data_IF_228910916477
#
_entry.id   IF_228910916477
#
_cell.length_a   1.000
_cell.length_b   1.000
_cell.length_c   1.000
_cell.angle_alpha   90.00
_cell.angle_beta   90.00
_cell.angle_gamma   90.00
#
_symmetry.space_group_name_H-M   'P 1'
#
loop_
_entity.id
_entity.type
_entity.pdbx_description
1 polymer ?
#
# COMPACT_ATOMS: atom_id res chain seq x y z
N UNK A 1 -8.62 -72.92 -50.61
CA UNK A 1 -7.71 -72.07 -49.06
C UNK A 1 -8.05 -70.47 -49.93
N UNK A 2 -8.43 -69.83 -48.76
CA UNK A 2 -8.39 -68.42 -48.92
C UNK A 2 -8.27 -67.77 -47.70
N UNK A 3 -7.02 -67.17 -47.28
CA UNK A 3 -6.91 -66.26 -46.60
C UNK A 3 -7.11 -64.62 -46.45
N UNK A 4 -8.11 -64.21 -45.63
CA UNK A 4 -8.52 -62.97 -45.39
C UNK A 4 -7.64 -62.33 -44.49
N UNK A 5 -7.12 -61.07 -45.08
CA UNK A 5 -5.98 -60.47 -44.50
C UNK A 5 -6.72 -59.43 -43.19
N UNK A 6 -6.06 -59.74 -42.05
CA UNK A 6 -6.48 -58.73 -40.66
C UNK A 6 -6.44 -57.30 -40.88
N UNK A 7 -7.39 -56.77 -39.84
CA UNK A 7 -7.61 -55.52 -39.93
C UNK A 7 -7.20 -54.71 -38.64
N UNK A 8 -5.97 -53.85 -39.00
CA UNK A 8 -4.94 -53.39 -37.53
C UNK A 8 -6.20 -52.54 -36.98
N UNK A 9 -6.25 -52.33 -35.44
CA UNK A 9 -6.75 -51.02 -35.18
C UNK A 9 -6.22 -49.73 -35.25
N UNK A 10 -7.04 -48.82 -35.67
CA UNK A 10 -6.82 -47.45 -35.66
C UNK A 10 -6.53 -47.10 -33.79
N UNK A 11 -5.17 -46.61 -33.90
CA UNK A 11 -4.51 -45.97 -32.63
C UNK A 11 -4.79 -44.36 -32.72
N UNK A 12 -6.42 -43.98 -32.25
CA UNK A 12 -7.19 -43.02 -32.23
C UNK A 12 -5.42 -42.23 -31.42
N UNK A 13 -4.98 -41.23 -31.50
CA UNK A 13 -3.76 -40.19 -30.67
C UNK A 13 -4.97 -39.25 -29.94
N UNK A 14 -5.49 -39.70 -28.67
CA UNK A 14 -6.20 -38.54 -27.97
C UNK A 14 -5.08 -37.61 -28.18
N UNK A 15 -4.71 -36.50 -28.32
CA UNK A 15 -4.18 -34.75 -28.32
C UNK A 15 -5.40 -34.38 -27.49
N UNK A 16 -4.85 -35.12 -25.68
CA UNK A 16 -5.34 -34.12 -24.83
C UNK A 16 -4.37 -32.49 -24.85
N UNK A 17 -5.12 -31.81 -25.53
CA UNK A 17 -4.63 -30.43 -25.08
C UNK A 17 -4.97 -29.68 -23.86
N UNK A 18 -4.22 -30.09 -22.90
CA UNK A 18 -3.90 -29.26 -21.93
C UNK A 18 -3.57 -27.98 -21.95
N UNK A 19 -4.72 -27.14 -22.51
CA UNK A 19 -3.90 -25.96 -22.12
C UNK A 19 -4.01 -25.28 -20.96
N UNK A 20 -2.91 -25.58 -20.09
CA UNK A 20 -2.10 -24.82 -19.19
C UNK A 20 -2.16 -23.42 -19.11
N UNK A 21 -4.05 -23.19 -19.37
CA UNK A 21 -3.86 -21.60 -18.99
C UNK A 21 -3.20 -21.07 -17.57
N UNK A 22 -2.00 -20.70 -17.12
CA UNK A 22 -1.93 -19.88 -16.16
C UNK A 22 -2.83 -19.49 -15.34
N UNK A 23 -3.37 -19.76 -14.63
CA UNK A 23 -4.46 -18.76 -13.75
C UNK A 23 -3.52 -17.78 -13.25
N UNK A 24 -3.86 -16.60 -14.02
CA UNK A 24 -3.10 -15.50 -14.06
C UNK A 24 -3.76 -14.84 -12.47
N UNK A 25 -2.89 -15.05 -11.28
CA UNK A 25 -3.14 -14.54 -10.15
C UNK A 25 -3.46 -13.05 -9.83
N UNK A 26 -4.42 -12.85 -9.54
CA UNK A 26 -5.15 -11.63 -9.52
C UNK A 26 -4.77 -10.62 -8.40
N UNK A 27 -4.62 -9.17 -8.65
CA UNK A 27 -3.77 -8.65 -7.64
C UNK A 27 -4.87 -7.40 -7.22
N UNK A 28 -5.15 -7.24 -5.71
CA UNK A 28 -6.33 -6.62 -5.40
C UNK A 28 -5.39 -5.35 -4.03
N UNK A 29 -5.65 -4.12 -4.71
CA UNK A 29 -5.30 -2.93 -3.52
C UNK A 29 -6.07 -2.68 -2.48
N UNK A 30 -6.06 -3.39 -1.46
CA UNK A 30 -7.47 -2.91 -0.37
C UNK A 30 -7.21 -1.72 0.04
N UNK A 31 -7.18 -0.53 -0.39
CA UNK A 31 -6.83 0.84 -0.07
C UNK A 31 -8.22 1.68 -0.70
N UNK A 32 -8.45 2.59 0.03
CA UNK A 32 -9.44 3.43 -0.69
C UNK A 32 -8.16 5.23 -1.91
N UNK A 33 -7.19 5.12 -0.91
CA UNK A 33 -5.94 5.91 -1.17
C UNK A 33 -5.56 6.48 -2.62
N UNK A 34 -5.77 7.59 -3.02
CA UNK A 34 -5.67 7.47 -4.37
C UNK A 34 -4.02 7.70 -4.67
N UNK A 35 -3.15 8.02 -3.82
CA UNK A 35 -1.66 7.63 -4.24
C UNK A 35 -1.07 6.38 -3.98
N UNK A 36 -2.01 5.50 -3.16
CA UNK A 36 -1.15 4.05 -3.06
C UNK A 36 -1.69 3.66 -4.67
N UNK A 37 -2.72 3.82 -4.88
CA UNK A 37 -3.57 3.24 -6.59
C UNK A 37 -2.72 4.11 -7.52
N UNK A 38 -1.74 5.15 -8.03
CA UNK A 38 -0.88 5.98 -8.20
C UNK A 38 0.42 5.56 -8.27
N UNK A 39 1.28 5.39 -7.55
CA UNK A 39 2.26 4.57 -6.67
C UNK A 39 1.85 3.21 -7.28
N UNK A 40 1.67 2.12 -7.63
CA UNK A 40 1.52 1.19 -7.79
C UNK A 40 1.45 1.08 -9.33
N UNK A 41 0.54 1.76 -9.64
CA UNK A 41 0.46 1.68 -11.33
C UNK A 41 1.33 2.39 -12.02
N UNK A 42 2.75 3.38 -11.76
CA UNK A 42 3.61 3.88 -11.97
C UNK A 42 4.36 2.22 -11.42
N UNK A 43 4.16 1.44 -10.92
CA UNK A 43 5.47 0.67 -10.63
C UNK A 43 5.40 -0.54 -11.31
N UNK A 44 3.68 -0.36 -12.60
CA UNK A 44 3.99 -1.36 -13.73
C UNK A 44 2.80 -2.20 -13.56
N UNK A 45 2.04 -2.47 -12.01
CA UNK A 45 1.06 -3.20 -11.81
C UNK A 45 -0.17 -3.14 -12.23
N UNK A 46 -1.37 -3.94 -12.87
CA UNK A 46 -2.40 -3.97 -12.69
C UNK A 46 -3.17 -5.19 -11.50
N UNK A 47 -4.25 -4.08 -11.07
CA UNK A 47 -4.91 -4.19 -9.97
C UNK A 47 -5.89 -3.74 -9.96
N UNK A 48 -7.30 -4.54 -9.22
CA UNK A 48 -8.60 -4.02 -8.93
C UNK A 48 -8.43 -3.19 -7.34
N UNK A 49 -9.45 -2.33 -7.31
CA UNK A 49 -9.26 -1.63 -5.61
C UNK A 49 -10.23 -2.32 -4.70
N UNK A 50 -10.05 -2.44 -3.84
CA UNK A 50 -11.07 -2.54 -2.52
C UNK A 50 -10.99 -1.90 -1.70
N UNK A 51 -12.00 -1.33 -0.76
CA UNK A 51 -12.18 -0.70 0.36
C UNK A 51 -12.80 -1.39 1.40
N UNK A 52 -12.23 -1.97 1.84
CA UNK A 52 -12.51 -3.05 3.07
C UNK A 52 -12.43 -1.62 4.40
N UNK A 53 -14.19 -1.75 5.08
CA UNK A 53 -14.12 -0.91 6.46
C UNK A 53 -13.35 -2.28 7.32
N UNK A 54 -12.26 -1.66 8.47
CA UNK A 54 -11.56 -2.21 9.35
C UNK A 54 -11.25 -1.04 10.54
N UNK A 55 -11.28 -1.97 11.88
CA UNK A 55 -10.99 -1.05 12.88
C UNK A 55 -9.63 -0.29 12.63
N UNK A 56 -9.60 0.59 12.54
CA UNK A 56 -8.17 1.49 12.76
C UNK A 56 -8.00 1.87 14.32
N UNK A 57 -8.33 1.64 15.26
CA UNK A 57 -8.25 1.69 16.71
C UNK A 57 -6.72 1.64 17.32
N UNK A 58 -6.05 3.09 17.29
CA UNK A 58 -4.83 2.94 18.06
C UNK A 58 -4.77 2.03 19.67
N UNK A 59 -3.93 1.11 19.82
CA UNK A 59 -3.72 0.68 20.68
C UNK A 59 -2.87 1.11 21.63
N UNK A 60 -3.19 1.42 23.20
CA UNK A 60 -2.49 2.37 24.00
C UNK A 60 -0.87 1.46 24.18
N UNK A 61 0.06 2.00 23.89
CA UNK A 61 1.20 1.61 24.13
C UNK A 61 1.94 0.62 23.00
N UNK A 62 0.90 0.89 22.19
CA UNK A 62 1.42 -0.01 20.61
C UNK A 62 2.68 0.81 20.44
N UNK A 63 3.61 0.23 19.48
CA UNK A 63 4.85 0.47 18.87
C UNK A 63 3.68 1.14 17.24
N UNK A 64 4.84 2.42 16.93
CA UNK A 64 4.48 2.93 15.81
C UNK A 64 4.49 2.36 14.68
N UNK A 65 5.49 1.24 14.36
CA UNK A 65 5.73 0.28 13.46
C UNK A 65 5.04 -1.15 13.75
N UNK A 66 4.41 -1.51 14.82
CA UNK A 66 3.76 -2.49 14.83
C UNK A 66 2.26 -2.47 14.56
N UNK A 67 2.00 -0.97 14.63
CA UNK A 67 0.78 -0.43 14.43
C UNK A 67 0.62 -0.71 13.27
N UNK A 68 1.58 0.07 12.23
CA UNK A 68 0.99 0.35 10.86
C UNK A 68 1.03 -1.15 10.00
N UNK A 69 1.87 -1.89 10.54
CA UNK A 69 1.69 -3.55 10.35
C UNK A 69 0.76 -4.23 10.45
N UNK A 70 0.37 -4.30 11.75
CA UNK A 70 -1.18 -4.64 12.03
C UNK A 70 -2.32 -3.85 11.22
N UNK A 71 -2.41 -2.51 10.99
CA UNK A 71 -3.53 -1.97 10.30
C UNK A 71 -3.29 -2.60 8.21
N UNK A 72 -2.39 -2.29 8.01
CA UNK A 72 -1.78 -3.07 7.13
C UNK A 72 -2.71 -4.82 7.35
N UNK A 73 -2.22 -5.63 7.76
CA UNK A 73 -2.70 -6.67 7.77
C UNK A 73 -4.16 -6.98 7.86
N UNK A 74 -4.80 -6.28 8.76
CA UNK A 74 -5.85 -6.63 8.59
C UNK A 74 -7.07 -6.21 7.58
N UNK A 75 -6.37 -4.72 6.82
CA UNK A 75 -6.67 -4.18 5.56
C UNK A 75 -6.80 -5.54 3.98
N UNK A 76 -5.37 -6.14 4.36
CA UNK A 76 -4.89 -7.19 3.60
C UNK A 76 -6.02 -8.60 3.43
N UNK A 77 -6.23 -8.85 4.82
CA UNK A 77 -7.30 -9.84 5.15
C UNK A 77 -8.39 -9.48 4.82
N UNK A 78 -9.46 -8.84 5.22
CA UNK A 78 -10.41 -8.12 4.91
C UNK A 78 -10.70 -8.00 3.58
N UNK A 79 -9.82 -7.39 2.67
CA UNK A 79 -9.78 -7.40 1.29
C UNK A 79 -9.94 -8.62 0.66
N UNK A 80 -8.91 -10.14 1.31
CA UNK A 80 -8.92 -11.37 1.17
C UNK A 80 -10.08 -11.91 0.32
N UNK A 81 -11.12 -11.52 -0.28
CA UNK A 81 -12.37 -12.18 -0.27
C UNK A 81 -12.32 -13.45 -1.47
N UNK A 82 -11.37 -13.96 -2.54
CA UNK A 82 -11.10 -14.63 -3.17
C UNK A 82 -9.87 -15.45 -2.79
N UNK A 83 -9.45 -16.67 -3.17
CA UNK A 83 -8.78 -17.84 -2.64
C UNK A 83 -7.03 -17.42 -3.41
N UNK A 84 -7.70 -17.21 -4.91
CA UNK A 84 -6.77 -16.99 -6.47
C UNK A 84 -6.10 -15.64 -6.18
N UNK A 85 -6.69 -14.75 -5.29
CA UNK A 85 -6.07 -13.19 -5.27
C UNK A 85 -4.98 -13.21 -4.36
N UNK A 86 -3.94 -12.14 -4.96
CA UNK A 86 -3.07 -11.75 -4.18
C UNK A 86 -3.59 -10.17 -3.58
N UNK A 87 -3.70 -9.88 -1.72
CA UNK A 87 -4.45 -8.75 -1.45
C UNK A 87 -2.79 -7.89 -1.08
N UNK A 88 -3.12 -6.71 -1.47
CA UNK A 88 -2.23 -5.83 -0.50
C UNK A 88 -3.09 -4.79 0.07
N UNK A 89 -2.52 -4.48 1.53
CA UNK A 89 -2.98 -4.04 2.46
C UNK A 89 -1.81 -2.70 2.43
N UNK A 90 -1.84 -1.87 3.35
CA UNK A 90 -0.89 -0.50 3.73
C UNK A 90 -1.48 0.06 4.94
N UNK A 91 -1.14 0.73 5.54
CA UNK A 91 -1.29 1.80 6.89
C UNK A 91 -0.09 2.47 6.16
N UNK A 92 -0.43 3.98 7.00
CA UNK A 92 0.89 5.33 6.95
C UNK A 92 0.45 6.03 8.07
N UNK A 93 1.58 6.16 8.77
CA UNK A 93 1.40 7.32 10.31
C UNK A 93 2.73 8.07 10.02
N UNK A 94 2.16 9.11 10.88
CA UNK A 94 3.66 10.48 11.16
C UNK A 94 4.36 10.14 12.48
N UNK A 95 4.91 10.12 13.01
CA UNK A 95 5.67 10.19 14.11
C UNK A 95 6.86 11.25 14.93
N UNK A 96 6.25 12.08 15.47
CA UNK A 96 6.71 12.87 16.00
C UNK A 96 7.42 13.39 17.66
N UNK A 97 8.57 12.95 17.69
CA UNK A 97 9.02 12.63 19.22
C UNK A 97 8.34 11.75 19.97
N UNK A 98 8.36 10.45 19.00
CA UNK A 98 7.56 9.54 20.11
C UNK A 98 5.96 9.28 20.31
N UNK A 99 5.15 10.65 19.51
CA UNK A 99 4.21 10.74 19.78
C UNK A 99 3.06 10.35 17.84
N UNK A 100 2.25 9.92 17.75
CA UNK A 100 1.66 9.51 16.66
C UNK A 100 0.91 10.55 16.01
N UNK A 101 0.89 11.13 15.31
CA UNK A 101 -0.08 12.36 14.66
C UNK A 101 -0.93 11.82 13.34
N UNK A 102 -2.00 11.53 13.86
CA UNK A 102 -2.82 10.84 12.80
C UNK A 102 -3.68 11.98 11.45
N UNK A 103 -4.84 12.09 11.62
CA UNK A 103 -5.59 13.34 10.52
C UNK A 103 -6.11 13.82 11.32
N UNK A 104 -5.96 15.39 11.26
CA UNK A 104 -6.68 15.72 11.93
C UNK A 104 -8.35 16.19 11.48
N UNK A 105 -8.92 16.38 12.90
CA UNK A 105 -10.34 16.80 12.99
C UNK A 105 -10.61 17.59 12.06
N UNK A 106 -10.44 18.70 12.20
CA UNK A 106 -10.49 19.87 10.80
C UNK A 106 -9.29 20.45 11.06
N UNK A 107 -9.35 22.18 10.75
CA UNK A 107 -8.34 23.08 9.68
C UNK A 107 -7.93 23.56 10.87
N UNK A 108 -8.32 23.82 12.07
CA UNK A 108 -7.21 23.88 13.33
C UNK A 108 -6.07 23.27 13.81
N UNK A 109 -6.47 22.03 14.01
CA UNK A 109 -6.06 21.21 14.25
C UNK A 109 -4.68 20.91 12.84
N UNK A 110 -5.66 20.91 11.61
CA UNK A 110 -4.01 20.57 10.94
C UNK A 110 -3.26 21.82 10.58
N UNK A 111 -3.91 22.84 11.56
CA UNK A 111 -2.48 24.20 11.12
C UNK A 111 -2.07 24.19 12.17
N UNK A 112 -2.35 23.67 13.73
CA UNK A 112 -1.41 23.16 15.02
C UNK A 112 -0.20 22.40 14.57
N UNK A 113 -1.20 21.25 13.92
CA UNK A 113 0.10 19.80 13.29
C UNK A 113 1.41 20.53 12.80
N UNK A 114 0.90 20.96 11.26
CA UNK A 114 1.48 21.42 11.08
C UNK A 114 2.59 22.29 11.27
N UNK A 115 2.53 23.47 11.94
CA UNK A 115 3.03 23.98 13.08
C UNK A 115 4.12 23.20 14.16
N UNK A 116 3.77 22.07 14.58
CA UNK A 116 4.48 21.49 15.79
C UNK A 116 5.47 20.72 14.51
N UNK A 117 5.63 20.41 13.45
CA UNK A 117 6.41 19.68 12.81
C UNK A 117 7.61 20.75 12.13
N UNK A 118 6.80 22.04 11.84
CA UNK A 118 7.40 23.36 11.39
C UNK A 118 9.02 23.37 11.79
N UNK A 119 10.42 23.15 11.05
CA UNK A 119 11.43 23.64 11.95
C UNK A 119 11.85 22.19 12.22
N UNK A 120 11.37 21.19 12.26
CA UNK A 120 11.68 19.88 12.67
C UNK A 120 11.70 18.61 12.08
N UNK A 121 12.41 17.47 12.15
CA UNK A 121 12.62 16.12 11.28
C UNK A 121 11.47 15.56 12.55
N UNK A 122 10.73 14.72 11.85
CA UNK A 122 9.60 13.87 11.81
C UNK A 122 9.86 12.29 11.23
N UNK A 123 9.45 11.36 11.71
CA UNK A 123 9.28 10.37 10.96
C UNK A 123 8.06 9.99 10.09
N UNK A 124 8.12 9.21 8.67
CA UNK A 124 6.84 8.50 8.18
C UNK A 124 7.19 7.45 8.60
N UNK A 125 6.35 6.20 8.83
CA UNK A 125 6.26 5.03 8.50
C UNK A 125 4.73 4.52 7.90
N UNK A 126 5.37 3.35 7.09
CA UNK A 126 4.53 3.25 6.27
C UNK A 126 4.61 1.71 6.53
N UNK A 127 3.54 0.87 6.84
CA UNK A 127 3.48 -0.83 6.78
C UNK A 127 2.95 -1.16 5.68
N UNK A 128 2.80 -2.27 5.06
CA UNK A 128 2.16 -3.17 4.29
C UNK A 128 2.16 -5.00 4.23
N UNK A 129 1.09 -5.34 4.04
CA UNK A 129 0.66 -6.76 4.42
C UNK A 129 0.27 -7.19 2.48
N UNK A 130 0.95 -8.40 2.34
CA UNK A 130 0.03 -9.44 1.44
C UNK A 130 -0.62 -10.64 2.44
N UNK A 131 -1.76 -10.91 1.42
CA UNK A 131 -2.43 -11.62 1.94
C UNK A 131 -2.88 -12.51 0.74
N UNK A 132 -3.06 -14.08 1.25
CA UNK A 132 -3.64 -14.77 -0.07
C UNK A 132 -4.50 -15.65 0.67
N UNK A 133 -6.06 -15.48 0.02
CA UNK A 133 -6.72 -16.38 0.97
C UNK A 133 -7.25 -15.46 2.06
N UNK A 134 -6.76 -16.42 3.68
CA UNK A 134 -7.30 -16.19 4.83
C UNK A 134 -5.92 -16.16 5.76
N UNK A 135 -4.83 -15.85 4.57
CA UNK A 135 -3.56 -15.67 5.29
C UNK A 135 -2.31 -14.63 4.80
N UNK A 136 -2.08 -14.55 5.88
CA UNK A 136 -0.81 -13.16 5.47
C UNK A 136 0.60 -13.95 5.29
N UNK A 137 0.90 -13.92 4.03
CA UNK A 137 2.06 -14.22 3.27
C UNK A 137 3.47 -13.76 3.31
N UNK A 138 3.04 -12.58 3.48
CA UNK A 138 4.50 -11.73 3.56
C UNK A 138 3.73 -10.36 4.55
N UNK A 139 4.64 -9.52 5.12
CA UNK A 139 4.71 -8.14 5.51
C UNK A 139 5.78 -7.50 6.07
N UNK A 140 5.88 -5.98 6.55
CA UNK A 140 6.99 -5.38 6.91
C UNK A 140 6.48 -4.38 7.09
N UNK A 141 7.41 -3.22 7.16
CA UNK A 141 7.37 -1.80 7.43
C UNK A 141 8.67 -1.22 6.88
N UNK A 142 8.62 0.44 6.54
CA UNK A 142 9.40 1.13 6.07
C UNK A 142 9.50 2.70 6.84
N UNK A 143 10.54 2.98 6.65
CA UNK A 143 10.67 4.32 7.70
C UNK A 143 11.49 5.56 6.70
N UNK A 144 10.95 6.50 7.03
CA UNK A 144 11.69 7.84 6.23
C UNK A 144 11.67 8.91 7.29
N UNK A 145 12.47 9.58 6.76
CA UNK A 145 12.98 11.29 7.73
C UNK A 145 12.57 12.02 7.49
N UNK A 146 11.79 12.66 7.64
CA UNK A 146 11.35 14.08 6.74
C UNK A 146 11.64 15.58 7.74
N UNK A 147 12.59 16.06 7.09
CA UNK A 147 12.59 17.20 7.36
C UNK A 147 11.80 18.57 7.07
N UNK A 148 11.51 19.19 8.11
CA UNK A 148 10.83 20.43 7.56
C UNK A 148 11.10 21.94 7.78
N UNK A 149 11.22 22.74 7.26
CA UNK A 149 11.41 24.34 7.00
C UNK A 149 10.82 24.70 8.46
N UNK A 150 10.92 25.83 8.71
CA UNK A 150 10.02 27.14 9.25
C UNK A 150 8.72 26.90 9.10
N UNK A 151 7.66 26.48 9.32
CA UNK A 151 6.33 27.26 8.88
C UNK A 151 5.58 28.26 9.48
N UNK A 152 5.25 29.65 9.10
CA UNK A 152 4.68 30.51 10.03
C UNK A 152 3.30 30.35 9.97
N UNK A 153 2.80 30.54 10.69
CA UNK A 153 1.15 30.61 11.58
C UNK A 153 0.18 30.55 10.16
N UNK A 154 0.70 31.85 9.63
CA UNK A 154 -0.36 32.23 9.08
C UNK A 154 -0.61 31.79 7.84
N UNK A 155 0.81 30.97 7.05
CA UNK A 155 0.90 30.38 5.82
C UNK A 155 0.02 28.51 6.74
N UNK A 156 0.47 27.78 7.72
CA UNK A 156 -0.01 27.32 8.35
C UNK A 156 -1.59 27.18 8.04
N UNK A 157 -1.98 28.00 8.66
CA UNK A 157 -3.57 28.13 8.38
C UNK A 157 -4.22 28.36 6.88
N UNK A 158 -3.56 29.06 6.34
CA UNK A 158 -4.04 29.10 4.73
C UNK A 158 -3.76 27.68 3.95
N UNK A 159 -2.92 27.09 4.51
CA UNK A 159 -2.54 25.46 3.89
C UNK A 159 -3.92 24.57 4.22
N UNK A 160 -4.02 25.15 5.76
CA UNK A 160 -5.52 24.23 6.30
C UNK A 160 -6.90 24.52 5.65
N UNK A 161 -7.06 25.62 5.54
CA UNK A 161 -8.06 26.08 4.67
C UNK A 161 -7.84 25.91 3.27
N UNK A 162 -7.46 24.99 2.93
CA UNK A 162 -7.07 24.38 1.27
C UNK A 162 -7.98 23.23 1.32
N UNK A 163 -8.28 22.29 2.61
CA UNK A 163 -8.83 21.21 2.60
C UNK A 163 -7.59 20.04 2.12
N UNK A 164 -6.44 20.19 1.74
CA UNK A 164 -5.43 19.74 1.61
C UNK A 164 -4.82 18.33 2.25
N UNK A 165 -4.72 18.90 3.83
CA UNK A 165 -4.21 18.35 4.94
C UNK A 165 -5.12 17.36 5.79
N UNK A 166 -6.20 17.78 5.49
CA UNK A 166 -7.30 17.01 6.38
C UNK A 166 -7.83 15.65 6.36
N UNK A 167 -6.91 14.98 5.21
CA UNK A 167 -7.20 13.60 4.92
C UNK A 167 -5.73 12.94 5.28
N UNK A 168 -5.21 13.63 5.87
CA UNK A 168 -3.34 13.41 6.26
C UNK A 168 -3.20 12.86 7.53
N UNK A 169 -2.66 11.90 7.64
CA UNK A 169 -1.66 11.61 8.53
C UNK A 169 -0.03 13.26 8.71
N UNK A 170 -0.42 13.41 10.02
CA UNK A 170 1.15 14.95 9.93
C UNK A 170 0.15 16.20 9.29
N UNK A 171 -0.91 16.08 8.60
CA UNK A 171 -1.34 17.03 8.08
C UNK A 171 -0.48 18.00 7.17
N UNK A 172 -0.07 16.79 6.16
CA UNK A 172 0.64 17.79 4.95
C UNK A 172 0.64 16.24 4.14
N UNK A 173 1.16 16.40 2.54
CA UNK A 173 1.11 15.78 1.47
C UNK A 173 2.41 16.07 0.95
N UNK A 174 3.31 15.57 0.29
CA UNK A 174 4.15 15.23 -0.44
C UNK A 174 3.80 15.51 -1.56
N UNK A 175 2.92 15.58 -2.27
CA UNK A 175 2.35 15.46 -3.57
C UNK A 175 1.23 16.62 -3.12
N UNK A 176 1.43 17.95 -3.92
CA UNK A 176 0.65 18.78 -3.35
C UNK A 176 1.17 19.98 -2.99
N UNK A 177 0.52 20.73 -2.39
CA UNK A 177 1.01 21.82 -1.89
C UNK A 177 1.88 22.40 -0.65
N UNK A 178 2.06 20.64 0.40
CA UNK A 178 2.26 20.59 1.13
C UNK A 178 3.67 20.25 0.91
N UNK A 179 4.17 19.59 -0.28
CA UNK A 179 5.67 19.42 -0.30
C UNK A 179 6.73 20.71 -0.31
N UNK A 180 6.26 22.01 -0.28
CA UNK A 180 6.76 23.34 0.22
C UNK A 180 7.45 23.44 1.37
N UNK A 181 6.93 22.98 2.20
CA UNK A 181 7.06 22.98 3.38
C UNK A 181 8.21 21.87 3.82
N UNK A 182 8.54 20.91 2.98
CA UNK A 182 9.45 20.14 3.24
C UNK A 182 11.19 20.45 3.07
N UNK A 183 11.97 20.30 3.59
CA UNK A 183 13.10 20.94 3.59
C UNK A 183 14.43 19.47 3.30
N UNK A 184 13.91 18.33 3.65
CA UNK A 184 14.68 16.99 2.85
C UNK A 184 14.42 15.80 3.65
N UNK A 185 14.35 14.82 2.33
CA UNK A 185 13.60 13.69 3.05
C UNK A 185 15.08 12.43 3.27
N UNK A 186 15.26 11.78 4.12
CA UNK A 186 16.31 10.93 4.03
C UNK A 186 15.44 9.34 4.34
N UNK A 187 15.37 9.25 2.90
CA UNK A 187 14.51 8.06 2.69
C UNK A 187 14.05 7.68 1.53
N UNK A 188 13.07 6.17 1.21
CA UNK A 188 12.35 6.33 0.44
C UNK A 188 11.08 7.50 -0.36
N UNK A 189 10.93 8.43 -0.99
CA UNK A 189 9.85 8.95 -1.15
C UNK A 189 8.35 8.69 -1.02
N UNK A 190 8.90 7.13 -2.02
CA UNK A 190 7.31 6.36 -2.17
C UNK A 190 6.71 5.75 -1.09
N UNK A 191 7.36 5.54 0.40
CA UNK A 191 7.12 5.20 1.68
C UNK A 191 6.20 6.64 2.15
N UNK A 192 7.18 8.27 2.28
CA UNK A 192 6.20 9.14 2.62
C UNK A 192 4.85 9.29 2.06
N UNK A 193 4.60 9.18 0.56
CA UNK A 193 3.81 9.29 -0.40
C UNK A 193 2.76 7.97 0.30
N UNK A 194 3.16 7.45 0.59
CA UNK A 194 2.20 5.67 1.65
C UNK A 194 2.40 4.46 0.87
N UNK A 195 3.38 4.20 0.08
CA UNK A 195 3.57 2.74 -0.11
C UNK A 195 4.95 2.62 -0.37
N UNK A 196 5.92 1.90 0.57
CA UNK A 196 7.37 1.74 0.34
C UNK A 196 7.12 0.56 -0.97
N UNK A 197 7.58 0.74 -2.21
CA UNK A 197 7.39 0.47 -3.50
C UNK A 197 8.78 -0.79 -3.60
N UNK A 198 9.78 -0.61 -3.56
CA UNK A 198 10.79 -1.30 -2.89
C UNK A 198 10.52 -2.86 -2.68
N UNK A 199 10.51 -2.68 -0.93
CA UNK A 199 9.79 -3.82 -0.49
C UNK A 199 8.49 -4.75 -1.02
N UNK A 200 7.45 -3.83 -1.26
CA UNK A 200 6.22 -4.07 -2.17
C UNK A 200 6.31 -4.74 -3.61
N UNK A 201 7.26 -4.34 -4.28
CA UNK A 201 7.37 -5.09 -5.50
C UNK A 201 7.98 -6.60 -5.82
N UNK A 202 9.17 -6.35 -4.58
CA UNK A 202 9.95 -7.48 -4.55
C UNK A 202 9.10 -8.59 -3.96
N UNK A 203 8.22 -8.16 -2.82
CA UNK A 203 6.96 -9.19 -2.06
C UNK A 203 5.83 -9.94 -3.30
N UNK A 204 5.96 -8.77 -3.84
CA UNK A 204 4.43 -8.75 -5.12
C UNK A 204 5.68 -9.99 -5.98
N UNK A 205 5.99 -9.68 -6.41
CA UNK A 205 7.54 -11.13 -7.78
C UNK A 205 7.28 -12.14 -6.92
N UNK A 206 7.72 -12.19 -5.46
CA UNK A 206 7.49 -13.42 -4.90
C UNK A 206 6.20 -14.01 -4.67
N UNK A 207 5.21 -13.18 -4.60
CA UNK A 207 3.84 -13.79 -4.82
C UNK A 207 3.61 -14.14 -5.78
N UNK A 208 4.37 -14.48 -7.34
CA UNK A 208 4.02 -14.61 -8.82
C UNK A 208 3.46 -13.58 -9.76
N UNK A 209 3.15 -12.58 -8.84
CA UNK A 209 2.75 -11.38 -9.54
C UNK A 209 3.90 -9.86 -10.10
N UNK A 210 3.90 -10.10 -11.37
CA UNK A 210 4.93 -9.27 -12.14
C UNK A 210 3.80 -8.24 -12.48
N UNK A 211 4.88 -7.07 -12.86
CA UNK A 211 4.34 -5.79 -13.18
C UNK A 211 4.08 -6.37 -14.75
N UNK A 212 3.23 -5.88 -15.56
CA UNK A 212 2.68 -5.78 -17.03
C UNK A 212 3.60 -4.91 -17.46
N UNK A 213 3.71 -5.12 -19.01
CA UNK A 213 5.06 -4.43 -20.38
C UNK A 213 4.55 -3.04 -20.78
#
# INVERSE_FOLDING_TARGET
>A
CITSPGVLPDRTVSHRNHANMARMTKLILASSSPRRRLLLRAAGFDFEVESPDVDETVIEGEDPDRMVVRLARNKALAGATTPDAVVLGADTTVVLDGRILGKPEGEAEAAEMLQSIGGRTHVVITGWALAQGARIVEDGFETTLVAMRSVDPVEAAAYAASGEPLDKAGAYALQGDGARFVSSIGGPRSNVVGLPLKPVVEALRRAGIEPGL
#
